data_IF_080113059110
#
_entry.id   IF_080113059110
#
_cell.length_a   1.000
_cell.length_b   1.000
_cell.length_c   1.000
_cell.angle_alpha   90.00
_cell.angle_beta   90.00
_cell.angle_gamma   90.00
#
_symmetry.space_group_name_H-M   'P 1'
#
loop_
_entity.id
_entity.type
_entity.pdbx_description
1 polymer ?
#
# COMPACT_ATOMS: atom_id res chain seq x y z
N UNK A 1 -15.08 -10.90 0.22
CA UNK A 1 -14.18 -11.78 -0.34
C UNK A 1 -13.39 -11.10 -1.62
N UNK A 2 -14.22 -10.17 -2.17
CA UNK A 2 -13.52 -9.36 -3.45
C UNK A 2 -12.50 -8.63 -3.18
N UNK A 3 -13.07 -8.12 -1.76
CA UNK A 3 -12.21 -6.75 -0.88
C UNK A 3 -10.66 -7.40 -0.62
N UNK A 4 -10.97 -8.10 -0.06
CA UNK A 4 -9.70 -8.86 0.74
C UNK A 4 -9.06 -9.10 -0.08
N UNK A 5 -8.99 -9.83 -1.67
CA UNK A 5 -8.16 -10.01 -2.84
C UNK A 5 -7.79 -9.10 -3.20
N UNK A 6 -8.68 -7.64 -3.60
CA UNK A 6 -8.17 -6.67 -4.30
C UNK A 6 -7.14 -5.88 -3.50
N UNK A 7 -7.49 -5.25 -1.96
CA UNK A 7 -6.70 -4.45 -0.85
C UNK A 7 -5.05 -4.82 -0.48
N UNK A 8 -5.28 -6.30 -0.22
CA UNK A 8 -4.67 -7.55 0.64
C UNK A 8 -3.43 -8.09 -0.44
N UNK A 9 -3.77 -8.57 -1.84
CA UNK A 9 -3.13 -9.24 -2.68
C UNK A 9 -2.85 -8.13 -4.20
N UNK A 10 -3.79 -7.70 -4.85
CA UNK A 10 -3.33 -6.93 -6.15
C UNK A 10 -2.76 -5.96 -6.04
N UNK A 11 -3.01 -5.24 -4.94
CA UNK A 11 -2.30 -3.75 -5.02
C UNK A 11 -0.78 -4.14 -4.21
N UNK A 12 -0.95 -4.32 -3.37
CA UNK A 12 1.04 -5.18 -3.16
C UNK A 12 1.72 -5.72 -4.23
N UNK A 13 0.89 -6.20 -4.95
CA UNK A 13 1.33 -7.05 -6.39
C UNK A 13 1.91 -6.03 -7.30
N UNK A 14 0.74 -5.69 -7.53
CA UNK A 14 1.21 -3.56 -7.94
C UNK A 14 2.39 -3.15 -7.65
N UNK A 15 2.38 -3.06 -6.28
CA UNK A 15 3.62 -1.91 -5.60
C UNK A 15 4.87 -2.61 -6.23
N UNK A 16 4.99 -3.61 -6.08
CA UNK A 16 6.10 -5.01 -6.12
C UNK A 16 6.43 -4.79 -7.84
N UNK A 17 5.56 -4.94 -8.66
CA UNK A 17 5.82 -4.45 -10.07
C UNK A 17 6.15 -3.18 -10.48
N UNK A 18 5.75 -2.11 -9.58
CA UNK A 18 6.18 -0.78 -9.87
C UNK A 18 7.58 -0.70 -9.77
N UNK A 19 7.96 -1.34 -8.15
CA UNK A 19 9.13 -1.35 -7.74
C UNK A 19 10.37 -1.89 -8.77
N UNK A 20 10.18 -2.92 -9.21
CA UNK A 20 10.71 -3.56 -10.65
C UNK A 20 11.44 -2.72 -11.76
N UNK A 21 10.69 -1.75 -12.06
CA UNK A 21 10.84 -0.19 -12.89
C UNK A 21 12.13 0.44 -12.03
N UNK A 22 12.91 0.85 -12.47
CA UNK A 22 14.03 1.77 -11.92
C UNK A 22 13.76 3.19 -11.62
N UNK A 23 12.40 3.51 -11.84
CA UNK A 23 12.06 4.56 -11.30
C UNK A 23 11.88 5.25 -10.04
N UNK A 24 12.54 5.60 -8.87
CA UNK A 24 12.52 5.93 -7.21
C UNK A 24 11.54 6.56 -6.74
N UNK A 25 10.67 5.64 -6.08
CA UNK A 25 9.56 5.53 -5.58
C UNK A 25 7.77 5.72 -6.46
N UNK A 26 8.14 5.40 -7.50
CA UNK A 26 7.13 4.85 -8.61
C UNK A 26 5.96 3.87 -8.02
N UNK A 27 6.20 2.79 -6.92
CA UNK A 27 5.30 2.16 -6.34
C UNK A 27 4.75 3.05 -5.10
N UNK A 28 5.03 4.00 -4.71
CA UNK A 28 4.36 4.73 -4.00
C UNK A 28 3.06 5.24 -4.64
N UNK A 29 3.19 5.41 -5.98
CA UNK A 29 1.61 5.47 -6.57
C UNK A 29 0.45 5.05 -5.93
N UNK A 30 0.51 3.90 -5.65
CA UNK A 30 -0.51 2.76 -5.00
C UNK A 30 -1.10 3.63 -3.72
N UNK A 31 0.04 4.14 -2.76
CA UNK A 31 -0.81 4.44 -1.41
C UNK A 31 -1.26 5.79 -1.91
N UNK A 32 -0.86 6.86 -2.80
CA UNK A 32 -1.46 7.80 -3.03
C UNK A 32 -2.91 8.15 -3.62
N UNK A 33 -2.60 6.72 -4.55
CA UNK A 33 -4.58 6.84 -4.90
C UNK A 33 -5.54 6.02 -3.68
N UNK A 34 -4.75 5.12 -2.96
CA UNK A 34 -6.25 4.99 -1.69
C UNK A 34 -6.22 6.14 -0.99
N UNK A 35 -5.08 6.62 -0.78
CA UNK A 35 -5.49 8.57 0.08
C UNK A 35 -6.21 9.04 -0.73
N UNK A 36 -6.26 9.47 -2.02
CA UNK A 36 -6.55 9.97 -2.52
C UNK A 36 -8.35 9.84 -2.60
N UNK A 37 -8.89 8.38 -2.98
CA UNK A 37 -10.05 7.42 -2.71
C UNK A 37 -10.55 7.61 -1.54
N UNK A 38 -10.22 7.53 -0.09
CA UNK A 38 -10.88 7.79 1.17
C UNK A 38 -11.01 9.12 1.12
N UNK A 39 -9.77 10.18 0.90
CA UNK A 39 -10.05 11.85 0.72
C UNK A 39 -11.37 12.23 0.14
N UNK A 40 -12.13 11.41 -1.13
CA UNK A 40 -13.00 11.50 -2.40
C UNK A 40 -14.32 10.53 -0.96
N UNK A 41 -14.17 9.74 -0.51
CA UNK A 41 -14.99 8.97 0.21
C UNK A 41 -15.46 9.82 1.20
N UNK A 42 -14.76 11.06 2.13
CA UNK A 42 -15.12 11.44 2.77
C UNK A 42 -15.63 13.24 2.95
N UNK A 43 -15.00 13.57 1.94
CA UNK A 43 -15.61 14.74 1.24
C UNK A 43 -17.15 14.90 0.44
N UNK A 44 -17.41 13.88 -0.21
CA UNK A 44 -18.19 13.92 -0.93
C UNK A 44 -19.88 13.66 -0.22
N UNK A 45 -20.07 13.12 0.68
CA UNK A 45 -21.27 13.04 1.66
C UNK A 45 -21.17 14.54 2.08
N UNK A 46 -20.09 15.08 2.75
CA UNK A 46 -20.39 16.33 3.27
C UNK A 46 -20.97 17.31 1.87
N UNK A 47 -19.98 17.12 1.19
CA UNK A 47 -20.10 18.14 0.07
C UNK A 47 -21.85 17.95 -0.95
N UNK A 48 -22.49 17.28 -0.70
CA UNK A 48 -23.97 16.54 -1.35
C UNK A 48 -25.11 17.05 -0.14
N UNK A 49 -24.66 17.46 0.94
CA UNK A 49 -25.92 17.44 2.29
C UNK A 49 -26.61 16.32 2.46
N UNK A 50 -25.74 15.11 2.50
CA UNK A 50 -27.31 13.25 2.63
C UNK A 50 -27.06 14.27 4.18
N UNK A 51 -28.53 14.26 4.40
CA UNK A 51 -29.32 14.76 5.73
C UNK A 51 -28.88 13.23 6.64
N UNK A 52 -29.09 12.11 6.19
CA UNK A 52 -29.35 11.20 6.30
C UNK A 52 -27.53 10.24 7.02
N UNK A 53 -26.42 10.55 6.21
CA UNK A 53 -25.39 10.24 6.43
C UNK A 53 -24.55 11.22 7.71
N UNK A 54 -24.23 11.15 8.58
CA UNK A 54 -23.70 12.01 9.61
C UNK A 54 -22.54 11.45 9.19
N UNK A 55 -21.48 13.12 9.01
CA UNK A 55 -20.00 12.81 9.28
C UNK A 55 -19.13 11.86 9.93
N UNK A 56 -20.09 11.83 11.50
CA UNK A 56 -19.37 10.87 11.99
C UNK A 56 -19.10 9.47 11.48
N UNK A 57 -20.38 8.70 11.11
CA UNK A 57 -20.56 7.14 11.05
C UNK A 57 -19.47 7.42 9.74
N UNK A 58 -19.51 7.80 8.64
CA UNK A 58 -18.39 7.94 7.81
C UNK A 58 -16.88 7.99 8.81
N UNK A 59 -16.64 8.70 9.27
CA UNK A 59 -15.52 9.03 9.61
C UNK A 59 -15.28 7.31 10.73
N UNK A 60 -15.81 6.82 11.66
CA UNK A 60 -15.95 5.74 11.95
C UNK A 60 -15.94 4.41 11.31
N UNK A 61 -16.85 4.54 10.13
CA UNK A 61 -16.95 3.35 9.49
C UNK A 61 -15.61 3.03 8.37
N UNK A 62 -15.42 4.55 7.88
CA UNK A 62 -13.99 4.29 7.03
C UNK A 62 -12.78 4.12 7.70
N UNK A 63 -12.73 4.96 8.71
CA UNK A 63 -10.91 5.31 9.26
C UNK A 63 -9.98 4.49 9.99
N UNK A 64 -11.11 3.62 10.76
CA UNK A 64 -10.50 2.55 11.31
C UNK A 64 -9.75 1.84 10.34
N UNK A 65 -10.60 1.04 9.37
CA UNK A 65 -9.51 0.25 8.21
C UNK A 65 -8.98 1.17 7.33
N UNK A 66 -9.08 1.98 7.02
CA UNK A 66 -7.92 2.99 6.46
C UNK A 66 -6.46 2.76 6.97
N UNK A 67 -7.04 3.46 8.35
CA UNK A 67 -5.42 3.46 9.26
C UNK A 67 -4.63 1.94 8.83
N UNK A 68 -5.15 1.05 8.97
CA UNK A 68 -4.56 -0.22 9.09
C UNK A 68 -4.32 -0.25 7.44
N UNK A 69 -4.53 -0.36 6.91
CA UNK A 69 -4.27 -0.63 5.23
C UNK A 69 -3.53 0.64 4.62
N UNK A 70 -3.46 1.95 4.88
CA UNK A 70 -2.13 2.63 5.07
C UNK A 70 -1.43 2.22 5.47
N UNK A 71 -1.13 1.56 6.78
CA UNK A 71 0.33 1.19 7.53
C UNK A 71 0.80 -0.08 6.41
N UNK A 72 0.05 -0.96 6.41
CA UNK A 72 0.56 -2.12 5.42
C UNK A 72 0.86 -1.77 4.79
N UNK A 73 0.53 -0.55 3.94
CA UNK A 73 1.08 -0.33 2.59
C UNK A 73 2.35 0.77 2.49
N UNK A 74 2.25 1.33 4.01
CA UNK A 74 3.64 1.61 4.00
C UNK A 74 4.84 0.61 4.25
N UNK A 75 4.83 0.05 5.34
CA UNK A 75 5.69 -1.29 5.36
C UNK A 75 5.85 -1.88 4.18
N UNK A 76 4.91 -2.27 3.33
CA UNK A 76 5.47 -2.77 1.80
C UNK A 76 5.79 -1.44 0.57
N UNK A 77 6.28 -0.41 1.05
CA UNK A 77 6.59 0.24 0.35
C UNK A 77 8.30 0.28 1.00
N UNK A 78 8.36 0.12 2.36
CA UNK A 78 9.79 0.66 2.83
C UNK A 78 10.19 -1.16 2.31
N UNK A 79 9.64 -2.08 2.39
CA UNK A 79 10.48 -3.34 1.86
C UNK A 79 10.86 -2.98 0.04
N UNK A 80 9.82 -2.37 -0.23
CA UNK A 80 10.16 -2.64 -1.39
C UNK A 80 11.16 -1.24 -1.82
N UNK A 81 11.53 -0.05 -1.11
CA UNK A 81 12.52 0.67 -1.23
C UNK A 81 13.90 0.27 -1.25
N UNK A 82 13.98 -0.74 -0.83
CA UNK A 82 15.41 -1.92 -0.94
C UNK A 82 15.70 -2.17 -2.03
N UNK A 83 14.16 -3.23 -2.75
CA UNK A 83 14.79 -3.67 -3.67
C UNK A 83 14.63 -2.72 -4.68
N UNK A 84 14.03 -1.82 -5.36
CA UNK A 84 13.82 -0.85 -5.95
C UNK A 84 15.43 -0.35 -6.20
N UNK A 85 15.75 0.61 -4.98
CA UNK A 85 17.42 1.03 -4.20
C UNK A 85 18.62 0.12 -4.96
N UNK A 86 18.26 -1.36 -5.22
CA UNK A 86 19.26 -2.15 -5.69
C UNK A 86 19.04 -2.58 -7.00
N UNK A 87 18.09 -2.51 -7.72
CA UNK A 87 17.98 -2.60 -9.10
C UNK A 87 18.57 -1.10 -9.81
N UNK A 88 17.87 0.13 -9.36
CA UNK A 88 18.70 1.20 -9.85
C UNK A 88 20.64 0.95 -9.47
N UNK A 89 20.98 0.59 -8.53
CA UNK A 89 22.32 0.45 -8.29
C UNK A 89 22.83 -0.33 -9.42
N UNK A 90 22.38 -1.88 -9.44
CA UNK A 90 22.29 -2.48 -10.59
C UNK A 90 22.89 -1.71 -12.04
N UNK A 91 21.81 -1.11 -12.16
CA UNK A 91 21.68 -0.60 -13.80
C UNK A 91 23.00 0.38 -14.05
N UNK A 92 22.65 1.34 -12.95
CA UNK A 92 24.11 2.61 -12.87
C UNK A 92 25.14 1.84 -12.61
N UNK A 93 25.41 0.96 -12.10
CA UNK A 93 26.80 0.49 -11.96
C UNK A 93 27.07 -0.41 -13.18
N UNK A 94 26.37 -0.81 -14.26
CA UNK A 94 26.60 -1.09 -15.26
C UNK A 94 27.63 0.34 -16.12
N UNK A 95 27.18 1.44 -15.92
CA UNK A 95 27.80 2.35 -16.39
C UNK A 95 28.56 3.39 -15.76
N UNK A 96 28.91 2.37 -14.61
CA UNK A 96 30.08 3.36 -13.87
C UNK A 96 31.97 2.97 -13.69
N UNK A 97 33.00 3.63 -14.20
CA UNK A 97 33.89 3.27 -13.67
C UNK A 97 34.27 2.44 -12.45
N UNK A 98 33.83 2.64 -11.15
CA UNK A 98 33.93 2.88 -10.12
C UNK A 98 32.57 2.14 -9.60
N UNK A 99 32.51 0.74 -9.60
CA UNK A 99 31.28 0.10 -8.59
C UNK A 99 31.16 0.26 -7.52
N UNK A 100 29.87 0.96 -7.49
CA UNK A 100 29.57 0.62 -5.54
C UNK A 100 28.81 -0.50 -5.00
N UNK A 101 29.35 -0.89 -4.52
CA UNK A 101 28.10 -2.52 -3.46
C UNK A 101 26.96 -2.21 -3.75
N UNK A 102 26.41 -3.50 -4.29
CA UNK A 102 24.97 -3.77 -4.44
C UNK A 102 25.03 -4.76 -3.76
N UNK A 103 23.51 -4.56 -3.04
CA UNK A 103 22.52 -5.95 -2.56
C UNK A 103 22.30 -6.62 -3.66
N UNK A 104 22.05 -8.30 -3.47
CA UNK A 104 21.22 -9.06 -4.43
C UNK A 104 19.82 -8.47 -4.16
N UNK A 105 19.38 -8.44 -6.16
CA UNK A 105 18.16 -8.07 -6.18
C UNK A 105 17.29 -9.12 -5.40
N UNK A 106 17.58 -10.72 -6.16
CA UNK A 106 16.89 -11.78 -5.53
C UNK A 106 16.88 -12.25 -4.08
N UNK A 107 18.00 -11.91 -3.36
CA UNK A 107 17.58 -11.40 -1.95
C UNK A 107 16.94 -10.36 -1.24
N UNK A 108 16.81 -8.99 -2.24
CA UNK A 108 15.88 -8.33 -1.39
C UNK A 108 14.19 -9.03 -2.29
N UNK A 109 14.09 -9.43 -3.35
CA UNK A 109 13.11 -10.07 -3.51
C UNK A 109 12.26 -10.88 -2.56
N UNK A 110 13.38 -11.57 -1.89
CA UNK A 110 13.43 -12.78 -1.18
C UNK A 110 12.66 -12.52 0.32
N UNK A 111 13.15 -11.23 0.72
CA UNK A 111 13.39 -10.46 2.18
C UNK A 111 11.84 -9.80 2.13
N UNK A 112 11.55 -9.14 0.21
CA UNK A 112 9.97 -8.42 0.55
C UNK A 112 8.90 -9.23 0.68
N UNK A 113 8.82 -11.10 0.09
CA UNK A 113 7.87 -12.29 0.48
C UNK A 113 7.85 -11.91 1.94
N UNK A 114 8.86 -12.39 2.32
CA UNK A 114 8.69 -12.66 3.61
C UNK A 114 8.38 -11.83 4.74
N UNK A 115 8.83 -10.52 4.37
CA UNK A 115 8.34 -9.43 5.41
C UNK A 115 6.97 -8.99 4.89
N UNK A 116 6.57 -9.40 3.92
CA UNK A 116 4.81 -9.36 3.50
C UNK A 116 4.31 -10.09 3.86
N UNK A 117 4.35 -11.67 4.41
CA UNK A 117 3.99 -12.82 4.73
C UNK A 117 3.76 -12.49 6.27
N UNK A 118 4.97 -12.14 6.95
CA UNK A 118 4.67 -11.95 8.19
C UNK A 118 4.28 -10.28 8.96
N UNK A 119 4.42 -9.31 7.71
CA UNK A 119 4.08 -8.22 8.48
C UNK A 119 2.72 -7.44 7.70
N UNK A 120 3.18 -7.25 6.38
CA UNK A 120 2.37 -7.17 5.64
C UNK A 120 0.94 -7.37 5.79
N UNK A 121 0.90 -8.80 4.93
CA UNK A 121 -0.60 -9.21 5.18
C UNK A 121 -1.63 -9.42 6.32
N UNK A 122 -1.17 -9.83 7.22
CA UNK A 122 -1.59 -9.72 8.89
C UNK A 122 -2.24 -8.42 8.79
N UNK A 123 -1.65 -7.41 8.74
CA UNK A 123 -1.91 -5.81 8.85
C UNK A 123 -3.18 -5.97 7.76
N UNK A 124 -3.01 -6.39 6.51
CA UNK A 124 -3.90 -6.21 5.40
C UNK A 124 -5.74 -6.94 5.65
N UNK A 125 -5.27 -8.04 6.22
CA UNK A 125 -6.33 -9.14 6.47
C UNK A 125 -7.17 -8.13 7.70
N UNK A 126 -6.26 -7.39 8.87
CA UNK A 126 -6.87 -6.84 10.15
C UNK A 126 -7.42 -5.66 9.31
N UNK A 127 -7.07 -4.95 8.35
CA UNK A 127 -8.11 -4.32 8.01
C UNK A 127 -9.27 -4.30 7.09
N UNK A 128 -9.24 -5.74 6.51
CA UNK A 128 -10.39 -5.93 5.82
C UNK A 128 -11.04 -6.88 6.55
N UNK A 129 -10.89 -7.22 8.20
CA UNK A 129 -12.00 -7.43 8.97
C UNK A 129 -12.60 -6.28 9.37
N UNK A 130 -11.98 -5.34 10.16
CA UNK A 130 -12.45 -3.87 10.22
C UNK A 130 -13.38 -3.68 9.47
N UNK A 131 -12.86 -3.44 7.85
CA UNK A 131 -13.78 -3.31 6.90
C UNK A 131 -15.04 -4.05 6.29
N UNK A 132 -15.08 -5.47 6.67
CA UNK A 132 -15.91 -6.55 6.66
C UNK A 132 -17.00 -6.62 7.75
N UNK A 133 -16.70 -5.98 9.36
CA UNK A 133 -17.61 -5.51 10.40
C UNK A 133 -17.75 -4.27 10.70
N UNK A 134 -17.36 -3.24 10.69
CA UNK A 134 -17.15 -1.98 11.08
C UNK A 134 -18.12 -1.20 10.35
N UNK A 135 -17.59 -1.03 9.08
CA UNK A 135 -17.52 -0.05 7.71
C UNK A 135 -19.34 -0.48 7.57
N UNK A 136 -20.10 -1.96 7.40
CA UNK A 136 -21.36 -1.60 7.21
C UNK A 136 -22.18 -1.42 8.68
N UNK A 137 -21.36 -1.16 9.47
CA UNK A 137 -22.77 -0.68 10.68
C UNK A 137 -23.14 0.90 10.55
N UNK A 138 -22.50 1.60 9.79
CA UNK A 138 -22.30 2.93 9.41
C UNK A 138 -22.31 3.04 8.46
N UNK A 139 -22.35 2.68 7.16
CA UNK A 139 -22.42 2.87 5.65
C UNK A 139 -23.26 2.08 4.88
#
# INVERSE_FOLDING_TARGET
MAYVVNNSVYVPMQMLIFALIPIPFLYVINIAMTSFSVGLALYLPMAFANEELLFSDILIGIVPHFMFEFLGFCIAAALLYKLNKSIIRSITNLFRNKKKENSSILGNVKNFFIGYFVLVFPVLIFAAVIEAFITPLFL
#
